data_IF_926177520246
#
_entry.id   IF_926177520246
#
_cell.length_a   1.000
_cell.length_b   1.000
_cell.length_c   1.000
_cell.angle_alpha   90.00
_cell.angle_beta   90.00
_cell.angle_gamma   90.00
#
_symmetry.space_group_name_H-M   'P 1'
#
loop_
_entity.id
_entity.type
_entity.pdbx_description
1 polymer ?
#
# COMPACT_ATOMS: atom_id res chain seq x y z
N UNK A 1 9.19 28.70 8.62
CA UNK A 1 9.29 28.60 7.22
C UNK A 1 10.40 27.04 7.12
N UNK A 2 11.46 26.43 7.82
CA UNK A 2 11.96 25.35 7.87
C UNK A 2 11.35 23.93 8.17
N UNK A 3 10.32 23.90 9.20
CA UNK A 3 9.84 22.79 9.14
C UNK A 3 9.14 21.88 8.08
N UNK A 4 8.05 22.98 7.13
CA UNK A 4 7.48 23.02 6.30
C UNK A 4 8.34 22.37 4.93
N UNK A 5 9.43 22.93 5.15
CA UNK A 5 10.73 22.53 3.97
C UNK A 5 11.10 21.28 3.91
N UNK A 6 11.42 20.67 5.39
CA UNK A 6 11.67 19.39 5.41
C UNK A 6 10.51 18.33 5.27
N UNK A 7 9.87 18.60 6.20
CA UNK A 7 7.94 17.67 5.59
C UNK A 7 8.62 17.82 3.58
N UNK A 8 8.30 18.47 3.34
CA UNK A 8 8.73 18.07 1.99
C UNK A 8 9.11 17.66 1.17
N UNK A 9 10.43 17.96 1.63
CA UNK A 9 11.88 17.31 1.45
C UNK A 9 11.95 15.26 2.03
N UNK A 10 11.41 15.22 2.78
CA UNK A 10 10.60 14.07 3.57
C UNK A 10 10.07 13.25 2.72
N UNK A 11 8.74 14.15 2.03
CA UNK A 11 7.55 13.08 1.41
C UNK A 11 8.44 12.91 0.10
N UNK A 12 9.38 13.65 -0.70
CA UNK A 12 10.01 13.88 -1.86
C UNK A 12 10.98 12.53 -2.35
N UNK A 13 11.54 12.61 -1.15
CA UNK A 13 12.63 11.18 -0.99
C UNK A 13 11.58 9.73 -0.71
N UNK A 14 11.08 9.67 0.18
CA UNK A 14 9.73 8.83 0.23
C UNK A 14 9.05 7.96 -0.45
N UNK A 15 8.80 9.34 -1.65
CA UNK A 15 7.52 9.19 -2.88
C UNK A 15 8.76 8.46 -3.73
N UNK A 16 9.74 9.04 -4.26
CA UNK A 16 10.89 8.53 -4.80
C UNK A 16 11.45 6.70 -4.57
N UNK A 17 11.38 6.71 -3.33
CA UNK A 17 11.88 5.70 -2.63
C UNK A 17 10.35 4.27 -2.73
N UNK A 18 9.53 5.09 -2.96
CA UNK A 18 8.03 3.88 -3.10
C UNK A 18 7.98 3.70 -4.64
N UNK A 19 8.40 4.80 -5.99
CA UNK A 19 8.31 4.50 -6.96
C UNK A 19 9.35 3.56 -7.72
N UNK A 20 10.46 4.02 -7.01
CA UNK A 20 11.74 2.89 -6.49
C UNK A 20 11.39 1.57 -6.72
N UNK A 21 10.70 1.36 -5.74
CA UNK A 21 10.14 -0.17 -4.90
C UNK A 21 9.42 -0.82 -6.64
N UNK A 22 8.23 -0.02 -6.57
CA UNK A 22 7.13 0.11 -8.12
C UNK A 22 7.89 -0.28 -8.84
N UNK A 23 9.07 -0.08 -9.35
CA UNK A 23 9.84 -0.23 -10.94
C UNK A 23 10.57 -1.27 -10.47
N UNK A 24 10.72 -1.65 -9.31
CA UNK A 24 11.67 -3.09 -9.04
C UNK A 24 10.86 -3.83 -9.51
N UNK A 25 9.57 -4.07 -9.19
CA UNK A 25 7.84 -5.17 -9.40
C UNK A 25 8.41 -5.58 -10.93
N UNK A 26 8.80 -4.50 -11.83
CA UNK A 26 8.72 -5.12 -13.53
C UNK A 26 9.70 -5.44 -13.87
N UNK A 27 11.05 -5.99 -12.74
CA UNK A 27 12.46 -6.62 -13.16
C UNK A 27 12.40 -7.86 -12.29
N UNK A 28 11.64 -8.14 -11.18
CA UNK A 28 11.50 -9.20 -10.65
C UNK A 28 10.03 -9.71 -10.91
N UNK A 29 9.75 -10.64 -11.80
CA UNK A 29 8.38 -11.16 -11.84
C UNK A 29 7.32 -11.90 -10.83
N UNK A 30 8.69 -12.45 -10.17
CA UNK A 30 8.03 -13.43 -8.79
C UNK A 30 7.35 -12.79 -7.49
N UNK A 31 7.53 -11.09 -7.52
CA UNK A 31 6.77 -10.13 -6.39
C UNK A 31 6.38 -9.13 -7.15
N UNK A 32 4.96 -9.32 -7.50
CA UNK A 32 4.35 -8.80 -7.82
C UNK A 32 3.49 -8.08 -6.98
N UNK A 33 3.17 -8.48 -5.84
CA UNK A 33 2.47 -8.08 -4.39
C UNK A 33 3.74 -7.79 -3.16
N UNK A 34 4.86 -7.79 -3.57
CA UNK A 34 5.51 -8.55 -2.52
C UNK A 34 6.32 -6.69 -2.48
N UNK A 35 6.51 -5.79 -3.78
CA UNK A 35 6.85 -4.85 -3.70
C UNK A 35 6.05 -3.58 -3.61
N UNK A 36 4.55 -3.54 -4.24
CA UNK A 36 3.87 -2.61 -3.73
C UNK A 36 3.25 -2.56 -2.69
N UNK A 37 3.73 -3.89 -1.01
CA UNK A 37 4.02 -3.59 -0.03
C UNK A 37 4.67 -3.12 0.49
N UNK A 38 6.09 -3.25 -0.01
CA UNK A 38 6.94 -2.33 0.66
C UNK A 38 7.15 -0.63 -0.11
N UNK A 39 6.37 -0.34 -1.12
CA UNK A 39 6.30 0.78 -1.76
C UNK A 39 5.09 1.41 -0.83
N UNK A 40 4.68 0.78 -0.17
CA UNK A 40 3.47 1.23 1.10
C UNK A 40 4.36 1.14 2.66
N UNK A 41 4.72 0.34 2.76
CA UNK A 41 5.50 0.85 4.32
C UNK A 41 6.54 1.62 3.99
N UNK A 42 7.36 1.75 2.91
CA UNK A 42 7.93 3.25 2.77
C UNK A 42 7.04 4.61 3.03
N UNK A 43 5.68 4.30 2.98
CA UNK A 43 5.32 5.65 2.95
C UNK A 43 4.67 5.98 5.11
N UNK A 44 5.18 4.74 5.90
CA UNK A 44 4.71 5.15 7.22
C UNK A 44 5.56 6.28 7.26
N UNK A 45 6.96 6.36 7.39
CA UNK A 45 7.69 7.73 7.88
C UNK A 45 6.90 9.15 7.75
N UNK A 46 6.20 9.38 6.16
CA UNK A 46 5.09 10.30 5.82
C UNK A 46 4.40 10.45 6.48
N UNK A 47 3.62 9.33 7.45
CA UNK A 47 2.63 9.61 7.83
C UNK A 47 2.76 9.88 9.61
N UNK A 48 3.60 9.13 10.12
CA UNK A 48 4.32 9.70 11.27
C UNK A 48 4.86 11.40 11.95
N UNK A 49 5.79 11.97 10.71
CA UNK A 49 6.55 12.81 10.76
C UNK A 49 6.07 14.14 9.91
N UNK A 50 4.86 13.80 8.91
CA UNK A 50 4.16 14.55 8.07
C UNK A 50 2.86 15.10 8.47
N UNK A 51 2.26 16.36 8.53
CA UNK A 51 0.76 16.82 8.36
C UNK A 51 0.46 15.23 7.20
N UNK A 52 -1.02 15.50 7.71
CA UNK A 52 -1.52 14.51 6.92
C UNK A 52 -2.21 14.55 5.27
N UNK A 53 -1.92 15.78 5.04
CA UNK A 53 -2.23 16.44 3.79
C UNK A 53 -1.08 16.48 3.31
N UNK A 54 0.55 16.06 3.77
CA UNK A 54 1.53 16.40 3.05
C UNK A 54 1.62 14.29 2.65
N UNK A 55 1.10 13.39 3.61
CA UNK A 55 1.33 12.73 3.61
C UNK A 55 0.36 11.75 2.44
N UNK A 56 -1.04 11.98 2.27
CA UNK A 56 -1.65 11.81 1.33
C UNK A 56 -1.38 12.12 -0.23
N UNK A 57 -0.78 13.67 -0.29
CA UNK A 57 0.09 14.18 -1.72
C UNK A 57 1.09 13.49 -1.55
N UNK A 58 2.03 12.88 -0.62
CA UNK A 58 3.49 12.16 -1.16
C UNK A 58 2.45 10.22 -1.56
N UNK A 59 1.50 9.98 -1.16
CA UNK A 59 0.93 8.71 -1.72
C UNK A 59 -0.09 9.15 -2.82
N UNK A 60 -0.15 10.09 -3.40
CA UNK A 60 -1.15 10.39 -4.62
C UNK A 60 0.15 10.75 -5.89
N UNK A 61 1.15 11.06 -5.10
CA UNK A 61 2.58 11.22 -6.39
C UNK A 61 3.00 9.82 -6.54
N UNK A 62 3.11 9.08 -5.23
CA UNK A 62 3.75 7.85 -6.06
C UNK A 62 2.78 7.36 -6.53
N UNK A 63 1.38 7.50 -6.47
CA UNK A 63 0.50 6.54 -7.21
C UNK A 63 0.67 6.79 -8.59
N UNK A 64 0.50 8.09 -8.93
CA UNK A 64 0.17 8.78 -10.61
C UNK A 64 2.06 8.13 -11.03
N UNK A 65 2.95 8.63 -10.34
CA UNK A 65 4.06 8.29 -11.14
C UNK A 65 4.85 6.42 -10.84
N UNK A 66 3.90 5.81 -10.32
CA UNK A 66 3.99 4.24 -10.15
C UNK A 66 3.16 3.72 -11.62
N UNK A 67 1.67 4.55 -11.79
CA UNK A 67 1.17 4.21 -13.14
C UNK A 67 1.61 4.66 -14.31
N UNK A 68 2.47 5.37 -14.14
CA UNK A 68 3.10 6.12 -15.43
C UNK A 68 4.09 5.11 -15.87
N UNK A 69 5.38 5.36 -14.60
CA UNK A 69 6.66 4.63 -15.19
C UNK A 69 6.34 3.06 -14.73
N UNK A 70 6.24 2.20 -13.76
CA UNK A 70 6.17 0.76 -13.70
C UNK A 70 5.63 0.32 -14.90
N UNK A 71 6.63 -0.82 -15.45
CA UNK A 71 6.06 -1.77 -16.23
C UNK A 71 4.64 -2.34 -16.16
N UNK A 72 5.32 -3.36 -14.53
CA UNK A 72 4.17 -3.90 -14.29
C UNK A 72 2.95 -3.29 -13.67
N UNK A 73 1.90 -2.55 -14.31
CA UNK A 73 0.89 -2.25 -14.25
C UNK A 73 -0.21 -2.74 -13.43
N UNK A 74 -0.42 -3.97 -12.81
CA UNK A 74 -1.06 -4.75 -11.61
C UNK A 74 -0.03 -4.50 -10.54
N UNK A 75 0.68 -4.27 -10.37
CA UNK A 75 1.47 -3.76 -9.03
C UNK A 75 1.38 -2.63 -8.93
N UNK A 76 1.33 -1.57 -10.24
CA UNK A 76 1.22 0.08 -9.73
C UNK A 76 -0.36 0.08 -9.18
N UNK A 77 -1.07 -0.98 -9.94
CA UNK A 77 -2.87 -0.99 -9.78
C UNK A 77 -2.80 -1.58 -8.07
N UNK A 78 -2.58 -2.32 -7.77
CA UNK A 78 -2.11 -2.70 -6.21
C UNK A 78 -2.15 -1.63 -5.02
N UNK A 79 -0.92 -0.63 -5.52
CA UNK A 79 -0.49 0.40 -5.01
C UNK A 79 -1.56 1.18 -4.52
N UNK A 80 -2.34 1.16 -6.00
CA UNK A 80 -2.60 2.42 -6.08
C UNK A 80 -4.25 2.46 -5.07
N UNK A 81 -4.72 0.89 -4.72
CA UNK A 81 -5.65 0.59 -4.13
C UNK A 81 -5.14 0.11 -2.84
N UNK A 82 -4.17 -0.33 -2.93
CA UNK A 82 -3.94 -0.85 -0.70
C UNK A 82 -3.12 -0.01 -0.06
N UNK A 83 -2.05 0.78 -1.53
CA UNK A 83 -0.90 1.36 -0.77
C UNK A 83 -1.17 2.54 0.46
N UNK A 84 -2.14 3.21 0.30
CA UNK A 84 -2.85 4.13 1.38
C UNK A 84 -3.64 3.86 2.66
N UNK A 85 -3.37 2.58 2.64
CA UNK A 85 -3.50 1.42 3.38
C UNK A 85 -3.51 1.84 5.32
N UNK A 86 -1.58 2.28 5.22
CA UNK A 86 -0.78 2.93 6.30
C UNK A 86 -1.82 4.12 6.73
N UNK A 87 -1.83 4.96 5.94
CA UNK A 87 -2.09 6.36 6.27
C UNK A 87 -4.24 6.34 6.54
N UNK A 88 -4.69 5.38 6.08
CA UNK A 88 -6.24 5.04 7.02
C UNK A 88 -6.18 4.33 8.24
N UNK A 89 -4.57 3.28 8.31
CA UNK A 89 -5.13 2.23 9.20
C UNK A 89 -5.42 2.86 10.83
N UNK A 90 -5.13 4.16 11.32
CA UNK A 90 -4.72 4.51 11.86
C UNK A 90 -6.42 5.37 13.34
N UNK A 91 -6.80 5.15 11.85
CA UNK A 91 -8.49 5.61 11.76
C UNK A 91 -9.31 4.63 11.77
N UNK A 92 -9.07 3.40 11.34
CA UNK A 92 -9.48 1.89 11.49
C UNK A 92 -9.29 1.40 12.97
N UNK A 93 -8.29 1.16 13.38
CA UNK A 93 -7.71 1.08 14.73
C UNK A 93 -8.17 1.84 16.12
N UNK A 94 -9.09 3.23 15.68
CA UNK A 94 -9.43 4.04 16.95
C UNK A 94 -11.18 3.41 17.06
N UNK A 95 -11.80 2.61 16.42
CA UNK A 95 -12.80 1.92 16.28
C UNK A 95 -13.06 1.16 17.80
N UNK A 96 -13.67 1.37 18.59
CA UNK A 96 -13.11 0.96 19.93
C UNK A 96 -14.25 -0.42 19.65
N UNK A 97 -14.70 -1.29 19.19
CA UNK A 97 -15.01 -3.04 19.01
C UNK A 97 -14.41 -3.24 18.15
N UNK A 98 -13.47 -4.27 18.54
CA UNK A 98 -12.70 -5.14 17.74
C UNK A 98 -13.67 -5.82 16.62
N UNK A 99 -14.44 -6.21 16.80
CA UNK A 99 -15.42 -7.15 15.61
C UNK A 99 -15.98 -5.69 14.78
N UNK A 100 -16.18 -4.33 14.79
CA UNK A 100 -16.56 -3.61 13.91
C UNK A 100 -15.45 -3.14 12.93
N UNK A 101 -14.16 -3.12 13.60
CA UNK A 101 -12.62 -2.84 13.62
C UNK A 101 -12.92 -4.05 12.08
N UNK A 102 -12.72 -5.15 12.76
CA UNK A 102 -12.64 -6.28 11.82
C UNK A 102 -13.13 -6.09 10.49
N UNK A 103 -14.22 -6.00 10.38
CA UNK A 103 -15.13 -6.09 9.26
C UNK A 103 -14.96 -4.67 8.76
N UNK A 104 -14.48 -3.45 9.27
CA UNK A 104 -14.24 -3.03 8.48
C UNK A 104 -13.01 -2.76 7.35
N UNK A 105 -12.04 -3.30 8.21
CA UNK A 105 -10.61 -3.65 7.71
C UNK A 105 -10.78 -4.85 6.53
N UNK A 106 -11.59 -5.84 6.72
CA UNK A 106 -12.14 -6.69 5.26
C UNK A 106 -12.80 -6.08 4.49
N UNK A 107 -13.64 -4.99 5.04
CA UNK A 107 -14.73 -4.45 3.83
C UNK A 107 -13.60 -3.79 2.89
N UNK A 108 -13.30 -2.77 3.69
CA UNK A 108 -12.21 -1.78 3.13
C UNK A 108 -11.01 -2.81 1.83
N UNK A 109 -10.79 -3.72 2.79
CA UNK A 109 -9.73 -4.74 1.36
C UNK A 109 -10.68 -4.97 0.35
N UNK A 110 -11.83 -5.43 0.44
CA UNK A 110 -12.91 -6.86 -0.32
C UNK A 110 -13.18 -5.32 -1.73
N UNK A 111 -13.82 -3.97 -1.38
CA UNK A 111 -14.07 -3.09 -2.12
C UNK A 111 -12.73 -2.72 -3.04
N UNK A 112 -11.91 -2.72 -2.00
CA UNK A 112 -10.62 -2.32 -2.86
C UNK A 112 -9.62 -2.92 -3.86
N UNK A 113 -10.22 -4.20 -3.47
CA UNK A 113 -9.96 -5.59 -4.24
C UNK A 113 -10.89 -5.45 -5.38
N UNK A 114 -12.41 -5.43 -5.44
CA UNK A 114 -12.98 -5.59 -6.05
C UNK A 114 -12.98 -4.32 -6.90
N UNK A 115 -12.47 -3.24 -7.23
CA UNK A 115 -12.95 -2.14 -7.77
C UNK A 115 -11.64 -2.14 -8.38
N UNK A 116 -10.50 -2.00 -8.14
CA UNK A 116 -9.07 -2.53 -8.96
C UNK A 116 -9.61 -3.71 -9.72
N UNK A 117 -9.97 -4.53 -9.59
CA UNK A 117 -10.37 -6.05 -10.43
C UNK A 117 -10.94 -5.44 -11.56
N UNK A 118 -12.36 -4.83 -11.37
CA UNK A 118 -12.86 -4.19 -12.04
C UNK A 118 -12.01 -3.42 -13.37
N UNK A 119 -11.36 -2.53 -12.59
CA UNK A 119 -10.33 -1.63 -13.48
C UNK A 119 -9.65 -2.55 -14.73
N UNK A 120 -9.02 -3.38 -14.30
CA UNK A 120 -7.82 -4.37 -14.39
C UNK A 120 -8.88 -4.31 -15.91
N UNK A 121 -9.98 -5.47 -15.47
CA UNK A 121 -10.72 -5.76 -16.80
C UNK A 121 -11.46 -5.08 -17.78
N UNK A 122 -11.75 -3.76 -17.40
CA UNK A 122 -12.99 -2.82 -17.99
C UNK A 122 -12.53 -2.28 -18.44
N UNK A 123 -11.36 -1.62 -18.11
CA UNK A 123 -10.54 -0.43 -18.59
C UNK A 123 -9.19 -0.41 -19.02
N UNK A 124 -8.65 -0.96 -18.46
CA UNK A 124 -7.29 -1.74 -18.50
C UNK A 124 -6.68 -2.87 -20.01
N UNK A 125 -8.01 -3.81 -19.90
CA UNK A 125 -7.91 -4.94 -20.53
C UNK A 125 -6.73 -5.73 -20.53
N UNK A 126 -6.44 -5.64 -19.32
CA UNK A 126 -4.93 -6.54 -19.61
C UNK A 126 -5.35 -8.36 -19.91
N UNK A 127 -4.47 -8.21 -20.85
CA UNK A 127 -4.92 -9.78 -21.59
C UNK A 127 -4.40 -10.69 -20.69
N UNK A 128 -3.54 -10.79 -19.96
CA UNK A 128 -3.02 -11.81 -19.27
C UNK A 128 -3.94 -12.16 -18.17
N UNK A 129 -4.64 -11.03 -17.17
CA UNK A 129 -5.50 -11.19 -16.10
C UNK A 129 -6.90 -11.33 -16.68
N UNK A 130 -7.51 -10.91 -18.32
CA UNK A 130 -8.59 -11.01 -18.58
C UNK A 130 -8.93 -13.15 -19.20
N UNK A 131 -7.63 -13.25 -19.81
CA UNK A 131 -7.55 -14.64 -19.79
C UNK A 131 -7.65 -15.60 -18.85
N UNK A 132 -7.19 -15.71 -17.80
CA UNK A 132 -7.00 -16.27 -16.36
C UNK A 132 -8.02 -16.25 -15.93
N UNK A 133 -9.40 -14.84 -15.67
CA UNK A 133 -10.59 -14.88 -15.57
C UNK A 133 -11.40 -15.27 -16.41
N UNK A 134 -11.37 -15.93 -17.58
CA UNK A 134 -12.02 -15.91 -18.38
C UNK A 134 -12.04 -17.73 -18.42
N UNK A 135 -10.77 -18.17 -18.30
CA UNK A 135 -10.42 -19.22 -18.27
C UNK A 135 -10.19 -20.74 -17.02
N UNK A 136 -10.82 -19.94 -16.16
CA UNK A 136 -10.50 -20.33 -14.30
C UNK A 136 -12.06 -20.93 -14.19
N UNK A 137 -11.46 -22.10 -13.52
CA UNK A 137 -13.39 -22.68 -12.61
C UNK A 137 -13.70 -21.32 -12.04
N UNK A 138 -15.18 -21.48 -11.75
CA UNK A 138 -15.30 -20.98 -10.35
C UNK A 138 -14.54 -20.83 -8.97
N UNK A 139 -13.94 -22.34 -8.10
CA UNK A 139 -13.17 -22.22 -7.37
C UNK A 139 -12.07 -22.05 -7.36
N UNK A 140 -11.33 -21.28 -8.60
CA UNK A 140 -10.28 -20.89 -8.60
C UNK A 140 -10.05 -19.27 -8.18
N UNK A 141 -11.55 -18.85 -8.68
CA UNK A 141 -11.77 -17.46 -8.58
C UNK A 141 -11.90 -17.03 -6.54
N UNK A 142 -12.89 -18.31 -6.01
CA UNK A 142 -12.97 -18.11 -4.64
C UNK A 142 -11.46 -18.14 -3.83
N UNK A 143 -10.82 -19.50 -4.27
CA UNK A 143 -9.20 -19.20 -3.64
C UNK A 143 -8.12 -18.13 -3.97
N UNK A 144 -8.96 -17.82 -5.20
CA UNK A 144 -8.13 -16.12 -5.58
C UNK A 144 -8.30 -14.86 -3.99
N UNK A 145 -9.57 -14.58 -4.56
CA UNK A 145 -10.29 -14.06 -2.98
C UNK A 145 -9.63 -14.35 -1.42
N UNK A 146 -9.51 -15.47 -1.15
CA UNK A 146 -9.37 -16.10 -0.18
C UNK A 146 -7.49 -15.68 -0.07
N UNK A 147 -6.90 -15.92 -0.97
CA UNK A 147 -5.60 -15.76 -0.99
C UNK A 147 -5.22 -14.49 -0.95
N UNK A 148 -5.88 -13.30 -1.22
CA UNK A 148 -5.52 -12.12 -0.95
C UNK A 148 -6.54 -11.62 0.13
N UNK A 149 -7.07 -12.11 0.88
CA UNK A 149 -8.26 -11.42 2.28
C UNK A 149 -6.81 -12.30 3.06
N UNK A 150 -6.15 -13.12 2.97
CA UNK A 150 -4.82 -13.86 3.46
C UNK A 150 -3.45 -12.75 3.66
N UNK A 151 -3.31 -12.49 2.21
CA UNK A 151 -2.36 -11.38 2.07
C UNK A 151 -2.59 -10.03 2.79
N UNK A 152 -3.76 -9.31 2.57
CA UNK A 152 -3.86 -8.65 3.93
C UNK A 152 -3.95 -8.36 5.03
N UNK A 153 -4.62 -9.38 5.63
CA UNK A 153 -3.82 -10.35 7.11
C UNK A 153 -2.35 -10.02 7.34
N UNK A 154 -1.65 -10.74 6.55
CA UNK A 154 -0.27 -10.66 6.91
C UNK A 154 -0.01 -8.94 6.66
N UNK A 155 -0.02 -8.59 5.71
CA UNK A 155 -0.33 -6.98 5.41
C UNK A 155 -0.26 -6.26 6.88
N UNK A 156 -1.58 -6.10 7.14
CA UNK A 156 -2.04 -5.71 8.33
C UNK A 156 -0.91 -5.88 9.29
N UNK A 157 -0.64 -7.22 9.64
CA UNK A 157 0.47 -7.31 11.07
C UNK A 157 1.69 -6.67 10.78
N UNK A 158 2.32 -6.76 8.93
CA UNK A 158 3.30 -5.91 8.86
C UNK A 158 3.43 -4.88 9.24
N UNK A 159 2.46 -3.84 8.98
CA UNK A 159 2.49 -2.17 9.08
C UNK A 159 2.56 -2.36 10.48
N UNK A 160 1.80 -3.39 11.25
CA UNK A 160 1.80 -2.84 12.74
C UNK A 160 3.26 -3.15 13.22
N UNK A 161 3.88 -4.07 12.66
CA UNK A 161 5.53 -4.37 13.00
C UNK A 161 6.19 -3.48 12.44
N UNK A 162 5.98 -2.92 11.48
CA UNK A 162 6.99 -1.93 11.20
C UNK A 162 6.89 -1.08 12.13
N UNK A 163 5.68 -0.09 12.20
CA UNK A 163 5.10 1.21 12.66
C UNK A 163 5.89 1.10 14.44
N UNK A 164 5.07 -0.26 14.96
CA UNK A 164 6.32 -0.32 15.95
C UNK A 164 7.93 -0.16 16.21
N UNK A 165 8.23 -0.94 15.19
CA UNK A 165 10.21 -0.57 15.26
C UNK A 165 10.33 0.88 14.72
N UNK A 166 9.92 1.44 13.45
CA UNK A 166 10.25 2.92 13.55
C UNK A 166 9.79 3.79 14.98
N UNK A 167 8.76 3.68 15.78
CA UNK A 167 8.94 4.35 16.83
C UNK A 167 9.42 3.98 18.04
N UNK A 168 10.39 2.58 17.80
CA UNK A 168 11.28 2.10 19.14
C UNK A 168 12.77 3.39 18.52
N UNK A 169 12.83 2.96 17.23
CA UNK A 169 14.46 4.16 16.84
C UNK A 169 14.02 5.35 16.83
N UNK A 170 13.00 6.08 16.92
CA UNK A 170 12.66 7.22 17.20
C UNK A 170 13.15 7.69 18.87
N UNK A 171 12.39 7.07 19.54
CA UNK A 171 12.84 7.59 20.62
C UNK A 171 14.05 6.55 21.16
N UNK A 172 15.07 5.88 20.38
CA UNK A 172 16.21 5.80 20.77
C UNK A 172 17.36 7.09 20.32
N UNK A 173 17.08 7.53 19.18
CA UNK A 173 17.71 8.42 18.52
C UNK A 173 17.55 9.60 19.52
N UNK A 174 16.60 9.94 19.80
CA UNK A 174 16.01 11.30 20.90
C UNK A 174 17.07 10.98 22.13
N UNK A 175 16.84 9.65 22.34
CA UNK A 175 18.05 10.01 24.08
C UNK A 175 19.63 9.75 23.56
N UNK A 176 20.21 9.77 22.13
CA UNK A 176 21.45 9.43 22.25
C UNK A 176 21.84 10.99 21.78
N UNK A 177 21.10 11.87 21.50
CA UNK A 177 21.05 13.19 21.30
C UNK A 177 21.06 13.95 22.26
N UNK A 178 21.04 13.15 23.38
CA UNK A 178 21.37 14.46 24.86
C UNK A 178 22.60 13.82 25.73
#
# INVERSE_FOLDING_TARGET
>A
MAKKTHELALCGVLCALAVAFLWLSGVIPLSTYAWPILASAALLPAREECRKSYAWSCFAAAAVLGLLLCADKEAALVFCFLGYYPLVKPNLDAILSKALRLFAKLGLCTVSMGVMYALIIFVFKLPAVVQEFSESAAWLLWATAAMGLLLFFVYDLLIDRLAVVYRSEEHTSELQSH
#
